data_IF_534409120359
#
_entry.id   IF_534409120359
#
_cell.length_a   1.000
_cell.length_b   1.000
_cell.length_c   1.000
_cell.angle_alpha   90.00
_cell.angle_beta   90.00
_cell.angle_gamma   90.00
#
_symmetry.space_group_name_H-M   'P 1'
#
loop_
_entity.id
_entity.type
_entity.pdbx_description
1 polymer ?
#
# COMPACT_ATOMS: atom_id res chain seq x y z
N UNK A 1 -4.19 27.28 -33.10
CA UNK A 1 -5.45 27.07 -32.36
C UNK A 1 -5.13 26.29 -30.79
N UNK A 2 -4.13 25.32 -30.74
CA UNK A 2 -4.06 24.78 -29.73
C UNK A 2 -2.94 25.12 -28.09
N UNK A 3 -2.85 26.21 -28.28
CA UNK A 3 -1.85 26.58 -27.14
C UNK A 3 -3.08 27.11 -26.20
N UNK A 4 -3.86 27.42 -25.96
CA UNK A 4 -5.00 28.13 -25.22
C UNK A 4 -5.62 26.81 -24.23
N UNK A 5 -6.03 25.50 -24.92
CA UNK A 5 -6.46 24.92 -23.81
C UNK A 5 -5.52 23.91 -22.76
N UNK A 6 -4.06 24.31 -22.93
CA UNK A 6 -3.56 23.48 -22.24
C UNK A 6 -3.00 24.71 -20.63
N UNK A 7 -3.45 25.95 -20.88
CA UNK A 7 -3.13 26.80 -19.96
C UNK A 7 -4.32 26.96 -18.55
N UNK A 8 -5.38 26.29 -19.45
CA UNK A 8 -6.71 26.35 -18.79
C UNK A 8 -6.85 24.94 -17.80
N UNK A 9 -6.66 24.26 -18.35
CA UNK A 9 -6.47 23.14 -17.85
C UNK A 9 -5.32 23.06 -16.80
N UNK A 10 -4.62 23.43 -16.91
CA UNK A 10 -3.35 23.50 -15.49
C UNK A 10 -3.96 24.06 -14.50
N UNK A 11 -4.58 25.55 -14.87
CA UNK A 11 -5.34 26.12 -13.54
C UNK A 11 -6.28 25.69 -12.87
N UNK A 12 -7.51 25.29 -13.57
CA UNK A 12 -8.34 24.28 -12.83
C UNK A 12 -7.96 22.80 -12.15
N UNK A 13 -6.67 22.54 -12.21
CA UNK A 13 -5.72 21.59 -11.55
C UNK A 13 -5.53 22.20 -10.44
N UNK A 14 -4.60 23.38 -10.25
CA UNK A 14 -4.09 24.09 -9.22
C UNK A 14 -5.21 24.46 -8.03
N UNK A 15 -6.48 24.81 -8.85
CA UNK A 15 -7.22 25.94 -7.99
C UNK A 15 -8.09 24.61 -7.55
N UNK A 16 -8.24 23.53 -7.98
CA UNK A 16 -8.52 22.17 -7.25
C UNK A 16 -8.56 21.57 -6.27
N UNK A 17 -6.79 21.23 -6.06
CA UNK A 17 -5.64 21.19 -5.66
C UNK A 17 -5.83 21.90 -4.56
N UNK A 18 -5.70 22.77 -4.77
CA UNK A 18 -6.19 23.99 -3.24
C UNK A 18 -7.03 23.92 -2.54
N UNK A 19 -8.63 23.52 -3.83
CA UNK A 19 -9.69 23.29 -2.65
C UNK A 19 -9.74 22.44 -2.09
N UNK A 20 -8.99 21.33 -2.32
CA UNK A 20 -8.95 20.47 -1.18
C UNK A 20 -7.73 20.12 -0.31
N UNK A 21 -7.17 21.20 -0.04
CA UNK A 21 -6.49 21.28 0.96
C UNK A 21 -7.12 22.24 2.11
N UNK A 22 -7.77 23.03 1.66
CA UNK A 22 -8.69 23.56 3.15
C UNK A 22 -9.97 22.18 3.42
N UNK A 23 -10.42 21.37 3.07
CA UNK A 23 -10.88 20.81 3.81
C UNK A 23 -10.80 20.26 5.27
N UNK A 24 -12.04 20.03 6.19
CA UNK A 24 -11.23 19.74 7.54
C UNK A 24 -11.11 18.71 7.61
N UNK A 25 -11.03 17.62 7.05
CA UNK A 25 -9.91 16.47 6.63
C UNK A 25 -8.81 16.75 6.32
N UNK A 26 -8.32 17.46 5.37
CA UNK A 26 -7.01 17.87 5.09
C UNK A 26 -6.45 19.05 6.44
N UNK A 27 -7.26 19.63 7.23
CA UNK A 27 -6.37 20.61 8.09
C UNK A 27 -6.17 19.63 9.22
N UNK A 28 -7.11 18.41 10.15
CA UNK A 28 -6.94 17.69 10.43
C UNK A 28 -5.24 16.73 10.13
N UNK A 29 -5.29 16.17 9.03
CA UNK A 29 -4.31 15.28 8.48
C UNK A 29 -3.02 16.26 8.56
N UNK A 30 -3.02 17.24 7.92
CA UNK A 30 -1.92 18.01 8.16
C UNK A 30 -1.47 18.29 9.57
N UNK A 31 -2.22 18.65 10.18
CA UNK A 31 -1.85 18.46 12.11
C UNK A 31 -1.10 17.62 12.91
N UNK A 32 -1.58 16.31 11.79
CA UNK A 32 -1.85 14.94 12.70
C UNK A 32 -0.14 14.61 12.07
N UNK A 33 -0.27 15.42 10.34
CA UNK A 33 1.50 14.79 9.93
C UNK A 33 2.65 15.86 10.35
N UNK A 34 2.10 17.12 11.22
CA UNK A 34 3.23 18.28 11.49
C UNK A 34 3.37 17.28 13.01
N UNK A 35 2.82 16.06 13.59
CA UNK A 35 3.21 15.99 14.83
C UNK A 35 3.88 14.31 14.61
N UNK A 36 3.62 14.00 13.32
CA UNK A 36 4.51 13.20 13.14
C UNK A 36 6.21 13.18 12.54
N UNK A 37 6.16 14.12 11.49
CA UNK A 37 7.44 15.15 11.60
C UNK A 37 7.94 15.54 12.77
N UNK A 38 7.36 16.34 13.78
CA UNK A 38 8.15 16.26 14.88
C UNK A 38 9.06 15.50 15.94
N UNK A 39 8.09 14.44 16.13
CA UNK A 39 8.25 12.81 16.76
C UNK A 39 9.15 12.05 15.95
N UNK A 40 9.29 12.11 14.59
CA UNK A 40 10.95 11.39 13.83
C UNK A 40 11.77 12.40 13.76
N UNK A 41 11.45 13.57 14.17
CA UNK A 41 12.95 14.61 13.93
C UNK A 41 13.13 14.30 15.60
N UNK A 42 12.86 14.57 16.92
CA UNK A 42 13.16 13.80 18.36
C UNK A 42 13.84 12.73 18.20
N UNK A 43 13.41 11.70 17.06
CA UNK A 43 13.54 9.99 17.10
C UNK A 43 14.42 9.42 16.27
N UNK A 44 14.90 10.43 15.52
CA UNK A 44 15.82 10.11 14.40
C UNK A 44 17.62 9.97 14.95
N UNK A 45 17.80 10.66 16.28
CA UNK A 45 19.24 10.10 16.54
C UNK A 45 19.08 8.50 17.10
N UNK A 46 18.00 8.13 17.98
CA UNK A 46 18.04 7.14 18.47
C UNK A 46 18.31 5.88 17.74
N UNK A 47 17.27 6.13 16.98
CA UNK A 47 17.33 5.37 15.74
C UNK A 47 18.47 4.76 14.79
N UNK A 48 19.78 5.28 15.36
CA UNK A 48 21.39 5.33 14.53
C UNK A 48 21.84 4.34 15.82
N UNK A 49 21.16 4.29 16.84
CA UNK A 49 22.19 3.92 17.87
C UNK A 49 21.78 2.38 18.26
N UNK A 50 20.51 1.73 18.18
CA UNK A 50 20.35 0.60 18.51
C UNK A 50 20.40 -0.44 17.50
N UNK A 51 21.69 -0.01 17.11
CA UNK A 51 22.42 -0.91 15.94
C UNK A 51 22.89 -1.91 16.19
N UNK A 52 22.30 -3.51 16.45
CA UNK A 52 22.71 -5.04 16.42
C UNK A 52 22.13 -6.17 16.73
N UNK A 53 20.74 -5.86 17.42
CA UNK A 53 20.69 -7.12 18.19
C UNK A 53 18.86 -7.89 17.92
N UNK A 54 18.35 -7.50 17.05
CA UNK A 54 16.93 -7.68 16.55
C UNK A 54 16.76 -8.18 15.35
N UNK A 55 17.62 -9.21 14.95
CA UNK A 55 16.84 -9.43 13.21
C UNK A 55 16.71 -11.16 13.39
N UNK A 56 16.43 -11.23 15.01
CA UNK A 56 17.17 -12.89 15.09
C UNK A 56 15.72 -13.17 16.31
N UNK A 57 14.34 -13.59 15.38
CA UNK A 57 13.51 -14.25 15.88
C UNK A 57 11.88 -14.57 14.99
N UNK A 58 11.90 -16.01 14.41
CA UNK A 58 10.59 -16.47 14.03
C UNK A 58 9.73 -16.68 14.89
N UNK A 59 8.14 -15.96 15.10
CA UNK A 59 7.46 -16.12 15.80
C UNK A 59 6.88 -17.04 15.40
N UNK A 60 6.68 -18.29 16.46
CA UNK A 60 5.98 -19.67 16.50
C UNK A 60 4.76 -19.58 16.63
N UNK A 61 3.92 -19.92 15.66
CA UNK A 61 2.48 -19.89 16.14
C UNK A 61 1.50 -21.07 17.01
N UNK A 62 2.33 -21.86 17.49
CA UNK A 62 1.95 -22.64 18.78
C UNK A 62 0.91 -22.20 19.57
N UNK A 63 0.91 -21.16 20.10
CA UNK A 63 0.19 -20.11 21.04
C UNK A 63 -1.12 -19.61 20.99
N UNK A 64 -1.38 -19.93 19.41
CA UNK A 64 -2.92 -19.50 19.43
C UNK A 64 -3.88 -20.68 19.12
N UNK A 65 -5.00 -20.24 19.83
CA UNK A 65 -6.00 -20.62 19.74
C UNK A 65 -6.69 -21.32 18.67
N UNK A 66 -7.33 -22.47 18.32
CA UNK A 66 -7.65 -23.38 17.03
C UNK A 66 -8.44 -22.69 16.30
N UNK A 67 -9.80 -21.82 17.03
CA UNK A 67 -10.07 -20.96 16.38
C UNK A 67 -10.16 -20.03 15.09
N UNK A 68 -8.69 -19.41 15.82
CA UNK A 68 -8.01 -18.11 15.27
C UNK A 68 -6.94 -18.99 14.21
N UNK A 69 -6.66 -19.93 14.33
CA UNK A 69 -6.19 -20.88 13.32
C UNK A 69 -6.92 -21.28 11.91
N UNK A 70 -8.26 -20.99 12.43
CA UNK A 70 -9.30 -21.69 11.55
C UNK A 70 -9.24 -20.36 10.51
N UNK A 71 -9.74 -18.85 11.20
CA UNK A 71 -10.16 -17.78 10.30
C UNK A 71 -9.09 -17.08 9.84
N UNK A 72 -8.03 -17.53 9.69
CA UNK A 72 -6.95 -16.77 9.44
C UNK A 72 -5.73 -17.23 8.09
N UNK A 73 -6.35 -17.55 7.33
CA UNK A 73 -4.89 -18.41 6.28
C UNK A 73 -6.10 -18.54 5.21
N UNK A 74 -6.80 -17.26 4.40
CA UNK A 74 -7.33 -17.93 2.73
C UNK A 74 -6.44 -18.99 1.61
N UNK A 75 -4.79 -18.40 2.01
CA UNK A 75 -3.86 -18.83 1.38
C UNK A 75 -2.42 -18.99 2.01
N UNK A 76 -2.09 -19.96 2.71
CA UNK A 76 -0.97 -20.59 3.18
C UNK A 76 0.55 -20.20 3.01
N UNK A 77 0.54 -19.80 1.65
CA UNK A 77 1.72 -19.92 0.51
C UNK A 77 1.69 -18.19 0.47
N UNK A 78 0.79 -17.29 0.32
CA UNK A 78 0.69 -16.10 0.17
C UNK A 78 1.17 -15.24 1.66
N UNK A 79 0.57 -15.95 2.71
CA UNK A 79 1.11 -15.33 4.38
C UNK A 79 2.52 -15.75 4.12
N UNK A 80 3.29 -16.62 3.72
CA UNK A 80 4.50 -17.48 3.84
C UNK A 80 5.44 -16.03 2.71
N UNK A 81 5.21 -16.22 1.84
CA UNK A 81 6.23 -15.02 0.80
C UNK A 81 6.72 -13.73 1.69
N UNK A 82 7.84 -13.88 1.78
CA UNK A 82 8.45 -12.56 2.27
C UNK A 82 8.04 -11.24 1.90
N UNK A 83 8.27 -10.63 3.13
CA UNK A 83 7.89 -8.85 2.44
C UNK A 83 9.24 -8.19 3.06
N UNK A 84 9.26 -7.23 1.97
CA UNK A 84 10.71 -6.29 2.61
C UNK A 84 10.18 -4.97 2.47
N UNK A 85 10.35 -4.53 3.43
CA UNK A 85 10.20 -2.97 3.69
C UNK A 85 11.00 -2.06 3.46
N UNK A 86 11.30 -0.64 2.99
CA UNK A 86 12.19 -0.07 2.11
C UNK A 86 12.19 1.44 2.56
N UNK A 87 13.06 1.64 3.70
CA UNK A 87 12.05 3.07 3.94
C UNK A 87 12.70 4.33 2.83
N UNK A 88 12.39 5.49 3.50
CA UNK A 88 12.56 6.76 3.11
C UNK A 88 13.63 7.48 2.77
N UNK A 89 13.84 9.03 2.86
CA UNK A 89 15.42 9.67 3.21
C UNK A 89 14.89 10.26 4.55
N UNK A 90 14.23 10.84 5.20
CA UNK A 90 13.54 11.21 6.42
C UNK A 90 13.72 10.27 7.34
N UNK A 91 13.48 8.64 7.39
CA UNK A 91 12.85 7.69 7.50
C UNK A 91 14.06 6.27 8.31
N UNK A 92 13.70 6.35 9.42
CA UNK A 92 14.20 4.98 9.83
C UNK A 92 13.08 4.01 10.13
N UNK A 93 13.66 2.24 10.19
CA UNK A 93 12.41 1.25 10.63
C UNK A 93 11.34 1.47 11.05
N UNK A 94 11.19 2.80 12.63
CA UNK A 94 10.58 2.99 13.24
C UNK A 94 8.48 3.68 12.11
N UNK A 95 8.83 4.44 11.02
CA UNK A 95 7.79 4.42 10.03
C UNK A 95 7.13 3.31 9.91
N UNK A 96 7.70 1.83 9.65
CA UNK A 96 6.97 0.79 9.89
C UNK A 96 6.74 -0.15 10.55
N UNK A 97 6.74 0.52 11.76
CA UNK A 97 6.05 -0.67 13.13
C UNK A 97 5.09 -0.53 13.54
N UNK A 98 4.24 0.24 12.98
CA UNK A 98 2.91 0.37 13.05
C UNK A 98 2.24 -0.94 11.32
N UNK A 99 2.77 -0.66 10.38
CA UNK A 99 2.50 -1.19 8.98
C UNK A 99 3.43 -2.35 9.34
N UNK A 100 4.19 -2.87 10.04
CA UNK A 100 4.73 -4.37 10.73
C UNK A 100 3.62 -5.07 11.10
N UNK A 101 3.10 -4.34 12.53
CA UNK A 101 2.28 -4.59 13.40
C UNK A 101 1.02 -4.90 12.83
N UNK A 102 0.60 -4.26 11.84
CA UNK A 102 -0.93 -4.64 10.94
C UNK A 102 -0.66 -5.77 10.10
N UNK A 103 0.64 -5.76 9.51
CA UNK A 103 1.34 -7.50 8.64
C UNK A 103 1.16 -8.14 9.82
N UNK A 104 2.05 -8.32 11.03
CA UNK A 104 1.90 -9.14 11.86
C UNK A 104 -0.22 -9.78 11.92
N UNK A 105 -0.19 -9.11 12.36
CA UNK A 105 -1.37 -9.01 12.78
C UNK A 105 -3.00 -9.90 11.95
N UNK A 106 -2.17 -10.17 11.28
CA UNK A 106 -2.79 -10.39 9.58
C UNK A 106 -2.54 -11.61 9.25
N UNK A 107 -1.01 -12.49 9.57
CA UNK A 107 -0.04 -13.49 9.53
C UNK A 107 0.72 -13.62 8.43
N UNK A 108 1.26 -12.15 7.88
CA UNK A 108 2.68 -12.15 7.28
C UNK A 108 3.57 -12.16 8.84
N UNK A 109 4.09 -13.30 8.57
CA UNK A 109 5.53 -13.28 9.64
C UNK A 109 6.54 -13.27 9.11
N UNK A 110 7.06 -12.91 7.57
CA UNK A 110 7.93 -13.20 6.87
C UNK A 110 8.44 -11.64 6.31
N UNK A 111 8.46 -10.73 7.57
CA UNK A 111 8.80 -9.54 7.69
C UNK A 111 10.45 -8.52 7.56
N UNK A 112 11.20 -8.12 6.50
CA UNK A 112 12.31 -7.89 6.65
C UNK A 112 12.01 -6.39 6.51
N UNK A 113 13.43 -5.68 6.74
CA UNK A 113 13.34 -4.56 6.27
C UNK A 113 14.98 -3.89 6.14
N UNK A 114 15.03 -3.41 4.91
CA UNK A 114 16.40 -2.92 4.55
C UNK A 114 17.09 -1.65 5.26
N UNK A 115 18.62 -2.10 5.47
CA UNK A 115 19.04 -0.44 6.10
C UNK A 115 20.06 -0.09 4.70
N UNK A 116 20.10 1.19 4.62
CA UNK A 116 20.88 1.90 3.56
C UNK A 116 21.27 3.29 4.08
N UNK A 117 22.45 3.57 3.99
CA UNK A 117 22.67 5.36 4.50
C UNK A 117 21.69 6.12 3.26
N UNK A 118 20.41 6.96 3.66
CA UNK A 118 20.09 8.05 2.76
C UNK A 118 21.17 9.08 2.36
N UNK A 119 21.85 9.43 3.19
CA UNK A 119 22.54 10.97 3.18
C UNK A 119 23.78 10.67 2.55
N UNK A 120 24.22 9.18 1.88
CA UNK A 120 25.81 9.09 1.17
C UNK A 120 25.43 8.19 -0.10
N UNK A 121 23.81 7.89 -0.40
CA UNK A 121 23.54 6.71 -1.67
C UNK A 121 22.83 7.73 -2.90
N UNK A 122 23.73 6.78 -3.88
CA UNK A 122 22.68 7.33 -5.33
C UNK A 122 21.87 6.19 -5.31
N UNK A 123 21.04 6.26 -5.56
CA UNK A 123 19.16 5.59 -5.70
C UNK A 123 19.91 4.19 -6.52
N UNK A 124 20.61 4.24 -7.45
CA UNK A 124 21.24 3.03 -8.39
C UNK A 124 22.05 2.10 -7.49
N UNK A 125 23.31 2.68 -6.86
CA UNK A 125 23.35 1.99 -5.56
C UNK A 125 22.85 1.08 -4.76
N UNK A 126 21.86 2.34 -4.28
CA UNK A 126 20.89 1.69 -3.30
C UNK A 126 20.36 0.60 -3.84
N UNK A 127 19.75 0.37 -5.15
CA UNK A 127 19.26 -0.36 -5.35
C UNK A 127 19.54 -1.69 -6.07
N UNK A 128 20.97 -1.60 -6.56
CA UNK A 128 21.92 -3.12 -6.41
C UNK A 128 22.38 -3.84 -4.74
N UNK A 129 22.33 -2.89 -3.99
CA UNK A 129 22.37 -3.12 -2.94
C UNK A 129 21.21 -3.92 -2.08
N UNK A 130 19.78 -3.29 -3.03
CA UNK A 130 17.99 -3.80 -2.45
C UNK A 130 18.53 -5.29 -3.46
N UNK A 131 18.67 -5.53 -4.01
CA UNK A 131 19.22 -6.57 -5.11
C UNK A 131 19.97 -7.71 -4.37
N UNK A 132 20.57 -7.45 -3.65
CA UNK A 132 21.87 -8.75 -2.63
C UNK A 132 20.68 -8.83 -1.59
N UNK A 133 20.35 -7.89 -1.03
CA UNK A 133 19.63 -8.40 -0.26
C UNK A 133 18.12 -9.76 -0.26
N UNK A 134 17.81 -9.04 -1.08
CA UNK A 134 16.80 -9.80 -1.96
C UNK A 134 17.04 -11.46 -2.33
N UNK A 135 18.01 -11.66 -2.81
CA UNK A 135 18.95 -12.35 -3.19
C UNK A 135 19.33 -13.24 -2.09
N UNK A 136 19.88 -13.01 -0.70
CA UNK A 136 20.46 -13.04 0.62
C UNK A 136 18.29 -14.05 1.50
N UNK A 137 17.23 -13.25 1.10
CA UNK A 137 16.03 -13.58 1.83
C UNK A 137 15.24 -15.14 1.27
N UNK A 138 16.00 -14.65 -0.36
CA UNK A 138 15.71 -15.97 -1.20
C UNK A 138 16.42 -17.14 -0.78
N UNK A 139 17.35 -17.07 -0.92
CA UNK A 139 18.34 -17.88 -0.59
C UNK A 139 17.93 -18.66 0.78
N UNK A 140 17.50 -17.50 2.06
CA UNK A 140 17.53 -18.49 3.10
C UNK A 140 15.91 -18.85 3.53
N UNK A 141 14.83 -18.02 2.87
CA UNK A 141 13.46 -18.69 2.79
C UNK A 141 13.01 -20.07 1.81
N UNK A 142 13.72 -19.77 0.78
CA UNK A 142 13.74 -21.25 -0.30
C UNK A 142 12.47 -20.70 -1.40
N UNK A 143 11.93 -18.89 -1.36
CA UNK A 143 10.59 -18.55 -1.82
C UNK A 143 11.30 -17.67 -3.72
N UNK A 144 10.53 -18.04 -4.43
CA UNK A 144 11.60 -17.32 -5.90
C UNK A 144 11.12 -16.32 -5.82
N UNK A 145 10.22 -15.29 -5.42
CA UNK A 145 9.65 -14.13 -5.74
C UNK A 145 8.87 -13.65 -4.27
N UNK A 146 9.75 -11.89 -4.21
CA UNK A 146 9.20 -11.58 -2.94
C UNK A 146 8.15 -10.32 -2.97
N UNK A 147 7.19 -9.58 -1.59
CA UNK A 147 6.77 -8.34 -1.49
C UNK A 147 7.58 -7.55 -1.55
N UNK A 148 7.66 -5.90 -1.88
CA UNK A 148 8.24 -5.23 -1.50
C UNK A 148 7.03 -3.49 -0.81
N UNK A 149 7.38 -3.26 -0.03
CA UNK A 149 6.94 -1.97 0.11
C UNK A 149 7.56 -1.01 0.65
N UNK A 150 7.74 0.29 -0.07
CA UNK A 150 8.68 1.18 -0.65
C UNK A 150 7.76 2.38 -0.23
N UNK A 151 8.55 2.98 0.85
CA UNK A 151 7.61 4.32 1.12
C UNK A 151 8.99 5.49 0.55
N UNK A 152 8.66 6.44 0.39
CA UNK A 152 9.00 7.95 -0.23
C UNK A 152 10.02 7.31 -1.29
N UNK A 153 11.64 7.77 -0.80
CA UNK A 153 12.54 7.73 -1.70
C UNK A 153 12.57 5.56 -1.81
N UNK A 154 12.23 5.17 -0.80
CA UNK A 154 12.22 3.60 -0.64
C UNK A 154 11.75 2.98 -1.91
N UNK A 155 10.38 3.19 -2.60
CA UNK A 155 9.56 3.05 -3.52
C UNK A 155 10.79 3.99 -4.69
N UNK A 156 11.12 4.54 -4.84
CA UNK A 156 12.24 4.72 -6.33
C UNK A 156 13.28 3.57 -6.34
N UNK A 157 13.68 3.07 -5.11
CA UNK A 157 15.12 2.32 -5.07
C UNK A 157 14.23 1.49 -5.53
N UNK A 158 13.12 0.81 -5.03
CA UNK A 158 12.56 -1.00 -5.12
C UNK A 158 12.13 -0.50 -6.83
N UNK A 159 11.61 0.10 -7.26
CA UNK A 159 11.17 0.63 -8.64
C UNK A 159 12.24 0.79 -9.47
N UNK A 160 13.66 0.98 -9.46
CA UNK A 160 14.46 1.13 -9.82
C UNK A 160 14.87 -0.40 -10.24
N UNK A 161 15.48 -1.17 -9.30
CA UNK A 161 15.51 -2.35 -9.13
C UNK A 161 14.57 -3.47 -9.67
N UNK A 162 13.56 -3.25 -9.90
CA UNK A 162 12.29 -3.90 -10.42
C UNK A 162 12.67 -3.69 -11.93
N UNK A 163 12.71 -2.53 -12.69
CA UNK A 163 12.48 -2.29 -13.59
C UNK A 163 13.98 -2.12 -14.85
N UNK A 164 15.11 -1.78 -14.12
CA UNK A 164 16.37 -1.46 -14.48
C UNK A 164 17.86 -2.63 -14.12
N UNK A 165 17.03 -3.15 -13.03
CA UNK A 165 18.18 -3.82 -12.95
C UNK A 165 17.83 -5.69 -12.65
N UNK A 166 16.83 -6.11 -13.65
CA UNK A 166 15.95 -7.26 -13.68
C UNK A 166 15.35 -8.14 -12.49
N UNK A 167 15.07 -6.90 -11.55
CA UNK A 167 14.32 -6.82 -10.17
C UNK A 167 13.04 -7.81 -10.61
N UNK A 168 12.32 -7.45 -11.74
CA UNK A 168 11.05 -8.13 -12.36
C UNK A 168 10.94 -10.00 -11.81
N UNK A 169 12.05 -10.61 -11.97
CA UNK A 169 12.57 -11.87 -11.24
C UNK A 169 12.10 -12.53 -10.54
N UNK A 170 12.12 -11.38 -9.27
CA UNK A 170 12.21 -11.65 -7.67
C UNK A 170 11.33 -10.29 -7.12
N UNK A 171 10.47 -10.22 -7.79
CA UNK A 171 9.58 -9.41 -7.04
C UNK A 171 8.02 -9.29 -8.05
N UNK A 172 7.16 -10.06 -6.86
CA UNK A 172 5.93 -10.38 -7.20
C UNK A 172 4.89 -9.03 -7.44
N UNK A 173 5.32 -8.21 -6.16
CA UNK A 173 4.33 -7.02 -5.71
C UNK A 173 5.14 -6.02 -5.30
N UNK A 174 5.03 -4.14 -5.96
CA UNK A 174 6.00 -3.39 -5.35
C UNK A 174 4.16 -3.25 -4.73
N UNK A 175 4.47 -2.42 -3.98
CA UNK A 175 3.58 -1.48 -2.97
C UNK A 175 4.47 -0.42 -2.85
N UNK A 176 3.95 0.95 -3.19
CA UNK A 176 4.62 2.52 -3.19
C UNK A 176 3.98 3.20 -2.16
N UNK A 177 4.43 3.83 -1.12
CA UNK A 177 3.43 5.10 -0.17
C UNK A 177 3.72 5.88 -0.41
N UNK A 178 3.65 7.04 -1.05
CA UNK A 178 3.95 8.53 -1.14
C UNK A 178 5.62 9.01 -1.92
N UNK A 179 5.56 7.52 -3.13
CA UNK A 179 6.65 8.06 -3.94
C UNK A 179 6.61 8.78 -4.86
N UNK A 180 8.09 9.53 -5.09
CA UNK A 180 7.63 10.68 -5.50
C UNK A 180 7.84 9.98 -7.76
N UNK A 181 7.17 9.30 -8.08
CA UNK A 181 7.88 8.51 -8.94
C UNK A 181 7.76 9.64 -10.99
N UNK A 182 7.59 10.74 -10.93
CA UNK A 182 7.66 11.58 -11.64
C UNK A 182 8.81 13.16 -10.87
N UNK A 183 9.15 12.75 -9.91
CA UNK A 183 9.59 13.74 -8.85
C UNK A 183 8.81 14.34 -8.48
N UNK A 184 9.56 15.37 -7.40
CA UNK A 184 9.38 16.55 -6.91
C UNK A 184 9.71 17.89 -6.52
N UNK A 185 8.86 18.79 -6.24
CA UNK A 185 9.50 20.15 -6.67
C UNK A 185 10.02 20.61 -4.84
N UNK A 186 9.80 19.56 -4.11
CA UNK A 186 9.93 19.88 -3.21
C UNK A 186 11.49 19.37 -2.94
N UNK A 187 12.29 18.61 -3.95
CA UNK A 187 13.96 18.38 -4.12
C UNK A 187 14.48 19.03 -4.18
N UNK A 188 14.03 20.42 -4.25
CA UNK A 188 14.69 21.53 -4.76
C UNK A 188 14.97 22.78 -3.85
N UNK A 189 14.44 22.43 -2.36
CA UNK A 189 14.19 22.75 -1.20
C UNK A 189 15.56 22.72 -0.22
N UNK A 190 16.48 21.87 -0.35
CA UNK A 190 17.51 21.71 0.04
C UNK A 190 18.88 21.22 -1.18
N UNK A 191 20.33 21.42 -1.23
CA UNK A 191 21.11 21.14 -2.04
C UNK A 191 21.75 20.10 -1.54
N UNK A 192 21.04 19.03 -1.25
CA UNK A 192 21.31 17.47 -1.17
C UNK A 192 21.83 16.78 -2.38
N UNK A 193 22.01 15.77 -2.70
CA UNK A 193 22.97 14.80 -4.07
C UNK A 193 21.46 13.94 -4.23
N UNK A 194 20.89 13.35 -3.22
CA UNK A 194 19.84 12.62 -3.27
C UNK A 194 18.62 13.23 -3.58
N UNK A 195 18.14 14.29 -2.60
CA UNK A 195 17.10 15.23 -3.13
C UNK A 195 17.53 15.64 -4.87
N UNK A 196 18.71 16.04 -5.14
CA UNK A 196 18.72 16.46 -6.74
C UNK A 196 18.66 15.06 -7.54
N UNK A 197 18.08 13.85 -7.53
CA UNK A 197 17.50 12.62 -7.99
C UNK A 197 16.52 12.52 -7.80
N UNK A 198 15.78 12.77 -7.05
CA UNK A 198 14.19 13.10 -6.71
C UNK A 198 13.75 14.52 -7.59
N UNK A 199 13.97 15.11 -8.24
CA UNK A 199 13.75 16.55 -8.94
C UNK A 199 13.07 15.50 -9.73
N UNK A 200 11.67 16.58 -10.95
CA UNK A 200 11.46 16.57 -12.02
C UNK A 200 12.39 16.03 -13.21
N UNK A 201 12.03 15.30 -14.14
CA UNK A 201 13.12 15.41 -15.26
C UNK A 201 14.52 15.01 -15.14
N UNK A 202 15.04 15.07 -13.55
CA UNK A 202 16.14 14.05 -13.29
C UNK A 202 17.10 13.16 -14.12
N UNK A 203 18.11 12.80 -14.17
CA UNK A 203 18.99 11.12 -15.00
C UNK A 203 17.78 10.12 -14.49
N UNK A 204 17.91 10.42 -12.74
CA UNK A 204 17.50 9.31 -12.53
C UNK A 204 15.51 8.95 -12.69
N UNK A 205 15.33 10.39 -12.75
CA UNK A 205 13.58 10.18 -13.14
C UNK A 205 13.31 9.53 -14.52
N UNK A 206 14.50 9.97 -15.46
CA UNK A 206 14.19 9.79 -16.86
C UNK A 206 14.88 8.27 -17.07
N UNK A 207 15.44 7.72 -16.29
CA UNK A 207 15.59 6.31 -16.36
C UNK A 207 14.50 5.69 -15.94
N UNK A 208 14.46 6.28 -14.89
CA UNK A 208 12.53 4.93 -14.17
C UNK A 208 11.56 5.05 -15.61
N UNK A 209 11.26 5.79 -16.13
CA UNK A 209 10.81 6.68 -17.50
C UNK A 209 10.70 5.76 -18.73
N UNK A 210 12.22 5.26 -18.42
CA UNK A 210 12.26 4.69 -20.00
C UNK A 210 11.56 3.16 -20.51
N UNK A 211 11.29 2.38 -20.89
CA UNK A 211 10.89 1.13 -21.82
C UNK A 211 10.94 0.15 -20.88
N UNK A 212 10.25 -0.39 -20.06
CA UNK A 212 10.37 -1.84 -19.06
C UNK A 212 9.73 -3.19 -19.68
N UNK A 213 9.80 -3.32 -21.11
CA UNK A 213 8.85 -4.59 -21.87
C UNK A 213 8.56 -5.64 -21.15
N UNK A 214 7.74 -6.10 -21.12
CA UNK A 214 7.82 -7.74 -20.15
C UNK A 214 7.46 -7.81 -18.67
N UNK A 215 7.22 -6.26 -18.16
CA UNK A 215 7.13 -6.28 -16.69
C UNK A 215 6.55 -7.02 -16.05
N UNK A 216 6.37 -8.15 -15.13
CA UNK A 216 5.23 -9.03 -14.59
C UNK A 216 4.95 -8.44 -13.13
N UNK A 217 5.97 -8.00 -12.59
CA UNK A 217 5.97 -7.34 -11.34
C UNK A 217 4.54 -6.07 -11.29
N UNK A 218 3.22 -6.46 -9.70
CA UNK A 218 2.24 -5.70 -10.07
C UNK A 218 2.59 -4.45 -9.16
N UNK A 219 2.23 -3.13 -9.62
CA UNK A 219 2.70 -2.12 -9.11
C UNK A 219 1.01 -1.73 -8.33
N UNK A 220 1.38 -1.51 -6.64
CA UNK A 220 -0.07 -0.66 -6.17
C UNK A 220 1.03 0.68 -5.59
N UNK A 221 0.22 2.04 -6.26
CA UNK A 221 1.06 3.10 -5.66
C UNK A 221 -0.35 3.82 -4.87
N UNK A 222 -0.13 3.98 -3.78
CA UNK A 222 -0.97 4.49 -2.73
C UNK A 222 -0.67 6.20 -2.62
N UNK A 223 -0.98 7.41 -2.78
CA UNK A 223 -0.36 8.49 -2.88
C UNK A 223 -1.83 9.54 -2.16
N UNK A 224 -1.17 10.87 -1.82
CA UNK A 224 -1.95 11.39 -1.05
C UNK A 224 -2.24 13.01 -1.91
N UNK A 225 -3.56 13.82 -2.06
CA UNK A 225 -3.70 15.06 -2.17
C UNK A 225 -3.57 15.97 -0.83
N UNK A 226 -3.37 15.66 0.04
CA UNK A 226 -2.58 16.25 1.23
C UNK A 226 -0.75 16.08 1.36
N UNK A 227 -0.35 15.60 0.19
CA UNK A 227 1.17 15.40 0.47
C UNK A 227 1.85 16.72 0.11
N UNK A 228 2.05 16.72 1.03
CA UNK A 228 3.49 18.18 0.48
C UNK A 228 4.64 18.10 0.54
N UNK A 229 5.44 16.81 0.35
CA UNK A 229 6.23 16.52 0.53
C UNK A 229 6.79 15.98 -1.00
N UNK A 230 5.77 15.54 -1.81
CA UNK A 230 5.41 15.41 -3.32
C UNK A 230 4.62 16.64 -3.71
N UNK A 231 5.27 16.99 -4.41
CA UNK A 231 4.27 18.54 -5.16
C UNK A 231 5.13 18.44 -7.10
N UNK A 232 3.90 18.64 -7.41
CA UNK A 232 2.56 18.38 -7.57
C UNK A 232 2.52 16.91 -6.87
N UNK A 233 1.16 16.42 -5.97
CA UNK A 233 0.67 15.51 -5.59
C UNK A 233 0.73 14.45 -6.56
N UNK A 234 -0.02 14.21 -7.73
CA UNK A 234 -0.29 13.79 -8.92
C UNK A 234 0.97 12.88 -8.97
N UNK A 235 2.42 14.19 -8.63
CA UNK A 235 3.82 12.80 -8.60
C UNK A 235 3.83 11.77 -8.34
N UNK A 236 2.57 11.17 -6.94
CA UNK A 236 3.18 10.16 -6.34
C UNK A 236 2.29 9.08 -7.24
N UNK A 237 1.17 9.52 -8.22
CA UNK A 237 0.87 8.28 -8.64
C UNK A 237 1.60 7.78 -9.99
N UNK A 238 2.00 6.55 -9.78
CA UNK A 238 2.68 5.81 -10.92
C UNK A 238 2.00 5.75 -11.94
N UNK A 239 2.59 6.33 -13.35
CA UNK A 239 2.45 6.24 -14.99
C UNK A 239 3.40 5.57 -15.50
N UNK A 240 3.08 4.76 -16.13
CA UNK A 240 4.05 3.69 -17.19
C UNK A 240 3.43 2.53 -17.77
N UNK A 241 3.74 2.78 -19.67
CA UNK A 241 2.69 2.00 -20.45
C UNK A 241 2.93 0.73 -20.26
N UNK A 242 4.59 0.48 -19.97
CA UNK A 242 4.49 -1.26 -19.98
C UNK A 242 4.84 -1.74 -18.23
N UNK A 243 3.67 -0.83 -17.89
CA UNK A 243 3.91 -1.79 -15.96
C UNK A 243 2.28 -2.10 -15.79
N UNK A 244 2.38 -2.63 -15.04
CA UNK A 244 0.40 -3.09 -14.37
C UNK A 244 0.55 -2.45 -12.95
N UNK A 245 0.10 -1.18 -13.41
CA UNK A 245 -0.05 -0.40 -12.00
C UNK A 245 -1.90 -0.09 -11.46
N UNK A 246 -2.21 -0.32 -10.34
CA UNK A 246 -3.23 0.22 -9.32
C UNK A 246 -2.58 1.31 -8.80
N UNK A 247 -3.26 2.96 -9.18
CA UNK A 247 -3.37 4.08 -7.79
C UNK A 247 -4.20 4.05 -7.57
N UNK A 248 -3.95 4.50 -6.04
CA UNK A 248 -5.09 4.55 -4.71
C UNK A 248 -4.45 5.79 -4.56
N UNK A 249 -5.81 7.12 -4.88
CA UNK A 249 -5.55 8.07 -4.14
C UNK A 249 -6.35 8.04 -2.92
N UNK A 250 -5.70 9.11 -1.56
CA UNK A 250 -5.43 8.83 -0.77
C UNK A 250 -6.40 10.67 -0.19
N UNK A 251 -7.09 10.83 0.55
CA UNK A 251 -7.71 12.29 0.64
C UNK A 251 -7.64 12.59 1.98
N UNK A 252 -6.56 13.40 2.59
CA UNK A 252 -6.34 14.10 3.84
C UNK A 252 -4.86 13.43 4.62
N UNK A 253 -4.67 12.53 4.17
CA UNK A 253 -3.57 11.55 4.45
C UNK A 253 -2.03 12.88 4.48
N UNK A 254 -1.07 12.71 4.91
CA UNK A 254 -0.47 13.40 5.07
C UNK A 254 1.20 12.71 4.84
N UNK A 255 2.11 12.48 3.78
CA UNK A 255 3.35 11.73 3.37
C UNK A 255 3.93 10.43 4.56
N UNK A 256 4.28 11.70 5.39
CA UNK A 256 4.44 10.33 7.04
C UNK A 256 3.53 9.70 7.25
N UNK A 257 2.18 10.07 7.24
CA UNK A 257 1.06 9.67 7.72
C UNK A 257 0.58 8.20 6.96
N UNK A 258 0.95 8.00 5.94
CA UNK A 258 1.01 7.14 4.44
C UNK A 258 1.21 5.44 5.32
N UNK A 259 2.25 5.24 5.62
CA UNK A 259 2.69 4.08 6.27
C UNK A 259 1.59 3.74 7.61
N UNK A 260 1.52 4.39 7.66
CA UNK A 260 0.94 4.36 9.34
C UNK A 260 -0.75 4.37 9.67
N UNK A 261 -1.49 4.75 8.45
CA UNK A 261 -3.05 5.00 8.95
C UNK A 261 -3.33 3.26 8.23
N UNK A 262 -4.24 2.91 9.13
CA UNK A 262 -4.73 1.52 9.29
C UNK A 262 -5.52 0.73 8.08
N UNK A 263 -6.30 1.82 7.30
CA UNK A 263 -6.93 1.51 5.86
C UNK A 263 -5.55 1.24 4.75
N UNK A 264 -4.47 2.01 4.43
CA UNK A 264 -3.64 1.62 3.89
C UNK A 264 -2.67 0.01 4.32
N UNK A 265 -2.84 -0.43 5.88
CA UNK A 265 -2.08 -1.32 6.16
C UNK A 265 -3.22 -2.40 5.49
N UNK A 266 -4.49 -2.24 6.03
CA UNK A 266 -5.17 -2.90 5.20
C UNK A 266 -5.66 -3.15 4.18
N UNK A 267 -5.55 -2.50 2.98
CA UNK A 267 -6.03 -2.57 1.96
C UNK A 267 -4.51 -3.76 1.12
N UNK A 268 -3.15 -3.09 1.90
CA UNK A 268 -1.97 -3.79 1.36
C UNK A 268 -2.28 -5.22 1.73
N UNK A 269 -2.58 -5.83 3.60
CA UNK A 269 -2.65 -7.01 3.47
C UNK A 269 -3.58 -7.95 2.57
N UNK A 270 -4.99 -7.28 2.24
CA UNK A 270 -5.84 -7.72 1.23
C UNK A 270 -5.30 -7.89 -0.30
N UNK A 271 -4.19 -6.88 -1.19
CA UNK A 271 -3.91 -7.17 -2.10
C UNK A 271 -3.09 -7.95 -2.14
N UNK A 272 -1.94 -8.54 -1.18
CA UNK A 272 -1.10 -9.25 -0.86
C UNK A 272 -1.80 -10.75 -0.58
N UNK A 273 -2.98 -10.87 0.32
CA UNK A 273 -3.58 -11.67 0.15
C UNK A 273 -4.53 -12.44 -0.72
N UNK A 274 -4.71 -11.46 -2.06
CA UNK A 274 -5.48 -12.07 -2.60
C UNK A 274 -4.84 -12.86 -4.10
N UNK A 275 -3.70 -12.87 -3.59
CA UNK A 275 -3.09 -13.71 -4.45
C UNK A 275 -2.99 -15.28 -4.98
N UNK A 276 -3.40 -15.91 -6.22
CA UNK A 276 -3.58 -17.23 -6.68
C UNK A 276 -2.09 -17.43 -6.85
N UNK A 277 -1.46 -18.90 -6.70
CA UNK A 277 -0.41 -19.88 -7.13
C UNK A 277 0.18 -19.35 -8.27
N UNK A 278 -0.38 -18.40 -9.24
CA UNK A 278 0.71 -18.07 -10.26
C UNK A 278 0.50 -16.61 -10.17
N UNK A 279 -0.28 -16.22 -9.16
CA UNK A 279 0.26 -14.49 -9.03
C UNK A 279 -0.51 -13.63 -9.89
N UNK A 280 -1.63 -14.35 -10.37
CA UNK A 280 -2.59 -13.71 -10.35
C UNK A 280 -3.73 -12.78 -9.24
N UNK A 281 -4.73 -12.17 -9.38
CA UNK A 281 -5.77 -11.47 -8.54
C UNK A 281 -6.86 -12.55 -8.36
N UNK A 282 -7.09 -13.34 -7.78
CA UNK A 282 -8.27 -14.37 -7.59
C UNK A 282 -9.42 -13.65 -7.94
N UNK A 283 -10.17 -12.87 -7.49
CA UNK A 283 -11.22 -12.37 -7.53
C UNK A 283 -11.49 -10.34 -8.01
N UNK A 284 -12.46 -10.03 -9.36
CA UNK A 284 -12.56 -8.56 -9.13
C UNK A 284 -14.59 -9.43 -8.41
N UNK A 285 -13.87 -7.65 -7.21
CA UNK A 285 -15.46 -7.99 -6.42
C UNK A 285 -16.56 -7.58 -7.12
N UNK A 286 -17.22 -8.82 -7.34
CA UNK A 286 -18.44 -8.26 -7.70
C UNK A 286 -19.57 -8.99 -6.46
N UNK A 287 -20.05 -7.63 -6.07
CA UNK A 287 -21.58 -7.53 -5.81
C UNK A 287 -22.11 -6.32 -5.64
N UNK A 288 -22.41 -5.49 -6.23
CA UNK A 288 -22.92 -3.98 -5.43
C UNK A 288 -24.02 -4.36 -4.16
N UNK A 289 -23.73 -4.25 -2.91
CA UNK A 289 -25.03 -4.26 -1.84
C UNK A 289 -26.30 -3.40 -2.42
N UNK A 290 -26.95 -3.44 -3.31
CA UNK A 290 -27.97 -2.58 -3.50
C UNK A 290 -28.71 -1.92 -2.13
N UNK A 291 -29.58 -1.12 -2.38
CA UNK A 291 -29.75 -0.80 -0.41
C UNK A 291 -31.25 -1.41 -0.39
N UNK A 292 -31.52 -1.38 0.65
CA UNK A 292 -32.85 -2.42 0.80
C UNK A 292 -34.37 -1.14 0.82
N UNK A 293 -34.94 -1.42 -0.50
CA UNK A 293 -35.90 -0.92 -0.61
C UNK A 293 -37.27 -1.07 0.78
N UNK A 294 -37.24 -0.68 1.30
CA UNK A 294 -38.34 -0.46 2.76
C UNK A 294 -39.80 -0.31 2.10
N UNK A 295 -39.96 -1.81 1.56
CA UNK A 295 -41.60 -1.54 0.29
C UNK A 295 -42.22 -3.57 0.98
N UNK A 296 -43.28 -3.07 1.90
CA UNK A 296 -43.70 -4.73 1.73
C UNK A 296 -44.95 -3.98 3.66
N UNK A 297 -45.78 -3.88 3.07
CA UNK A 297 -46.99 -3.87 4.15
C UNK A 297 -47.66 -5.00 4.36
N UNK A 298 -47.87 -4.88 5.90
CA UNK A 298 -48.26 -6.59 6.17
C UNK A 298 -49.06 -6.68 6.13
N UNK A 299 -50.30 -7.38 5.45
CA UNK A 299 -51.25 -7.89 4.67
C UNK A 299 -51.33 -9.45 6.07
N UNK A 300 -51.84 -9.39 6.89
CA UNK A 300 -52.32 -10.58 7.70
C UNK A 300 -52.96 -11.85 6.96
N UNK A 301 -52.21 -12.61 6.95
CA UNK A 301 -53.28 -13.67 6.29
C UNK A 301 -53.59 -14.86 7.69
N UNK A 302 -54.89 -14.93 7.69
CA UNK A 302 -55.02 -16.30 8.54
C UNK A 302 -55.29 -17.36 8.22
N UNK A 303 -55.14 -18.66 9.45
CA UNK A 303 -54.90 -19.95 8.96
C UNK A 303 -56.02 -20.71 8.67
N UNK A 304 -56.02 -22.11 8.06
CA UNK A 304 -56.52 -22.80 7.94
C UNK A 304 -57.41 -23.90 9.14
N UNK A 305 -58.32 -24.05 8.74
CA UNK A 305 -59.08 -24.58 9.69
C UNK A 305 -59.30 -26.26 9.21
N UNK A 306 -58.72 -27.31 10.30
CA UNK A 306 -58.66 -28.53 10.23
C UNK A 306 -60.04 -29.52 10.46
N UNK A 307 -60.14 -29.95 9.53
CA UNK A 307 -61.21 -31.24 9.77
C UNK A 307 -61.10 -32.63 10.44
N UNK A 308 -62.09 -32.70 11.81
CA UNK A 308 -62.57 -33.96 12.04
C UNK A 308 -63.75 -33.71 12.54
N UNK A 309 -64.76 -34.74 12.09
CA UNK A 309 -64.63 -35.89 11.98
C UNK A 309 -65.54 -37.06 13.31
N UNK A 310 -66.99 -37.53 13.03
CA UNK A 310 -67.55 -38.16 13.57
C UNK A 310 -69.57 -38.25 13.56
N UNK A 311 -69.61 -39.06 12.81
CA UNK A 311 -70.75 -39.28 12.77
C UNK A 311 -71.84 -39.66 13.82
N UNK A 312 -73.37 -39.48 13.66
CA UNK A 312 -74.34 -40.16 13.78
C UNK A 312 -75.70 -39.47 13.38
N UNK A 313 -76.49 -39.66 12.75
CA UNK A 313 -77.81 -41.07 12.65
C UNK A 313 -78.71 -40.40 13.45
N UNK A 314 -80.11 -40.30 12.96
CA UNK A 314 -81.68 -40.44 13.21
C UNK A 314 -82.36 -39.91 14.16
N UNK A 315 -83.44 -39.44 13.65
CA UNK A 315 -85.24 -39.81 14.08
C UNK A 315 -85.28 -38.80 14.93
N UNK A 316 -86.47 -37.98 14.87
CA UNK A 316 -87.30 -37.82 14.39
C UNK A 316 -88.54 -37.86 15.27
N UNK A 317 -88.90 -37.11 15.73
CA UNK A 317 -90.40 -36.11 15.91
C UNK A 317 -90.72 -34.81 16.34
#
# INVERSE_FOLDING_TARGET
MGRAHHAVGATCSAARDLGTLLTPRSVIGMAIEGAWVSTHLVTYPLGIFQDRAESRRGYRIEHLAPVQRGLHIANVEAAGTPILLVHGLIDNRSIFAMLRRGLTRRGFNSVYSMNYSPFTADVRTAAAQLGEEIEAIVAETGYEKIHIVGHSLGGLIARYYVTRLGGDARVHTLVTLGTPHQGTWGAYALPMRILSQMRPDSGLIRELDEPAPGCTTRFISYWSDTDLVIVPQANGALRHPDLSVRNIRLHGVGHMSLPIVGDVAHGICTALAELDQHGGTVTSGVTPIAPRTRTGTTTRRRPPADRAGGRTARSGQ
#
